data_IF_737628900381
#
_entry.id   IF_737628900381
#
_cell.length_a   1.000
_cell.length_b   1.000
_cell.length_c   1.000
_cell.angle_alpha   90.00
_cell.angle_beta   90.00
_cell.angle_gamma   90.00
#
_symmetry.space_group_name_H-M   'P 1'
#
loop_
_entity.id
_entity.type
_entity.pdbx_description
1 polymer ?
#
# COMPACT_ATOMS: atom_id res chain seq x y z
N UNK A 1 -15.05 27.48 50.76
CA UNK A 1 -15.91 26.45 49.88
C UNK A 1 -15.49 26.47 48.10
N UNK A 2 -15.45 27.96 47.85
CA UNK A 2 -15.00 27.97 46.57
C UNK A 2 -13.58 27.60 45.84
N UNK A 3 -12.50 27.46 47.22
CA UNK A 3 -11.64 27.09 46.76
C UNK A 3 -11.62 25.43 46.56
N UNK A 4 -12.18 24.76 47.14
CA UNK A 4 -12.30 23.47 47.28
C UNK A 4 -12.86 22.75 45.88
N UNK A 5 -13.99 23.95 45.33
CA UNK A 5 -14.71 23.34 44.21
C UNK A 5 -13.65 23.85 43.08
N UNK A 6 -12.86 24.89 42.93
CA UNK A 6 -11.98 24.92 41.95
C UNK A 6 -10.98 23.71 41.74
N UNK A 7 -10.60 23.78 42.98
CA UNK A 7 -9.51 22.39 42.76
C UNK A 7 -9.94 21.07 42.38
N UNK A 8 -11.14 20.66 43.45
CA UNK A 8 -12.08 19.49 42.53
C UNK A 8 -12.45 19.31 41.26
N UNK A 9 -12.31 20.86 40.24
CA UNK A 9 -13.04 21.12 39.23
C UNK A 9 -11.72 21.25 38.23
N UNK A 10 -10.54 21.50 38.79
CA UNK A 10 -9.14 21.35 38.36
C UNK A 10 -8.94 19.85 38.31
N UNK A 11 -8.82 18.99 38.92
CA UNK A 11 -8.39 17.51 38.86
C UNK A 11 -9.35 16.65 38.28
N UNK A 12 -10.86 17.24 37.96
CA UNK A 12 -11.28 16.29 36.65
C UNK A 12 -11.13 16.81 35.76
N UNK A 13 -10.81 17.73 35.43
CA UNK A 13 -10.39 18.31 34.31
C UNK A 13 -8.77 17.48 33.73
N UNK A 14 -7.99 17.69 34.97
CA UNK A 14 -6.79 17.02 34.86
C UNK A 14 -7.42 15.76 34.32
N UNK A 15 -8.19 14.90 35.29
CA UNK A 15 -8.38 13.66 34.81
C UNK A 15 -8.89 13.43 33.52
N UNK A 16 -9.89 13.97 32.92
CA UNK A 16 -10.66 14.25 32.29
C UNK A 16 -9.74 13.81 30.33
N UNK A 17 -8.42 14.99 30.62
CA UNK A 17 -7.45 15.54 29.97
C UNK A 17 -6.28 14.28 29.84
N UNK A 18 -5.98 13.15 31.17
CA UNK A 18 -4.96 12.13 31.25
C UNK A 18 -6.00 10.92 30.62
N UNK A 19 -7.19 10.77 31.01
CA UNK A 19 -8.32 9.62 30.77
C UNK A 19 -8.62 9.68 28.89
N UNK A 20 -9.13 10.49 28.11
CA UNK A 20 -8.97 11.05 27.01
C UNK A 20 -7.92 9.97 25.93
N UNK A 21 -6.44 10.80 26.10
CA UNK A 21 -4.75 10.26 26.00
C UNK A 21 -4.86 8.76 26.25
N UNK A 22 -5.20 8.25 27.60
CA UNK A 22 -4.73 6.95 27.45
C UNK A 22 -5.83 6.16 26.49
N UNK A 23 -7.34 6.51 26.16
CA UNK A 23 -7.83 5.43 26.13
C UNK A 23 -7.54 5.92 24.41
N UNK A 24 -7.54 6.86 23.97
CA UNK A 24 -6.69 7.06 22.73
C UNK A 24 -5.46 6.01 22.64
N UNK A 25 -4.75 6.04 23.29
CA UNK A 25 -3.31 5.26 22.77
C UNK A 25 -4.22 4.32 23.03
N UNK A 26 -4.71 3.67 24.02
CA UNK A 26 -5.54 2.24 23.94
C UNK A 26 -6.02 1.52 22.79
N UNK A 27 -6.90 2.39 22.38
CA UNK A 27 -7.37 2.37 20.96
C UNK A 27 -6.64 2.24 19.92
N UNK A 28 -5.65 3.20 20.14
CA UNK A 28 -4.59 2.53 18.81
C UNK A 28 -3.90 1.45 19.03
N UNK A 29 -3.49 1.40 20.53
CA UNK A 29 -2.65 -0.05 20.08
C UNK A 29 -3.13 -1.75 20.06
N UNK A 30 -4.94 -1.20 20.55
CA UNK A 30 -5.92 -2.34 19.96
C UNK A 30 -6.13 -2.50 18.53
N UNK A 31 -5.78 -1.69 17.87
CA UNK A 31 -5.69 -1.59 16.14
C UNK A 31 -4.44 -2.15 15.79
N UNK A 32 -3.84 -1.69 16.09
CA UNK A 32 -2.16 -2.29 15.60
C UNK A 32 -2.18 -3.93 16.19
N UNK A 33 -2.50 -4.35 17.35
CA UNK A 33 -3.00 -6.06 17.86
C UNK A 33 -3.77 -6.32 16.98
N UNK A 34 -4.95 -5.92 16.45
CA UNK A 34 -5.99 -6.37 15.30
C UNK A 34 -5.30 -6.60 14.49
N UNK A 35 -4.83 -5.69 13.82
CA UNK A 35 -3.98 -5.71 12.36
C UNK A 35 -2.77 -6.64 12.02
N UNK A 36 -1.83 -6.52 13.40
CA UNK A 36 -1.10 -7.78 13.36
C UNK A 36 -1.23 -8.87 13.42
N UNK A 37 -2.74 -9.46 14.08
CA UNK A 37 -3.25 -10.85 14.56
C UNK A 37 -3.25 -11.28 13.07
N UNK A 38 -4.22 -10.28 12.71
CA UNK A 38 -5.15 -10.57 11.12
C UNK A 38 -3.96 -10.88 10.02
N UNK A 39 -3.10 -10.35 9.85
CA UNK A 39 -1.85 -10.11 9.05
C UNK A 39 -1.04 -11.04 9.20
N UNK A 40 -1.01 -11.55 10.23
CA UNK A 40 0.14 -12.95 10.36
C UNK A 40 -0.40 -14.07 10.36
N UNK A 41 -1.87 -14.56 9.78
CA UNK A 41 -2.50 -15.52 9.71
C UNK A 41 -2.60 -16.03 7.98
N UNK A 42 -2.03 -14.53 7.38
CA UNK A 42 -1.94 -15.13 5.95
C UNK A 42 -0.77 -16.37 5.36
N UNK A 43 0.04 -16.74 6.34
CA UNK A 43 1.16 -17.16 6.04
C UNK A 43 0.55 -19.02 6.73
N UNK A 44 -0.23 -19.12 7.29
CA UNK A 44 -1.33 -20.21 7.90
C UNK A 44 -1.85 -20.75 6.54
N UNK A 45 -2.20 -19.61 5.33
CA UNK A 45 -3.17 -19.85 4.54
C UNK A 45 -2.67 -20.83 3.68
N UNK A 46 -3.55 -21.27 2.94
CA UNK A 46 -2.97 -22.39 1.93
C UNK A 46 -2.73 -21.49 0.31
N UNK A 47 -1.81 -21.85 -0.33
CA UNK A 47 -1.16 -20.71 -1.40
C UNK A 47 -1.99 -21.47 -2.58
N UNK A 48 -3.08 -22.61 -2.61
CA UNK A 48 -4.19 -22.70 -3.59
C UNK A 48 -5.63 -22.43 -3.31
N UNK A 49 -6.31 -21.72 -4.18
CA UNK A 49 -7.38 -22.09 -3.85
C UNK A 49 -8.35 -23.16 -2.76
N UNK A 50 -8.73 -22.24 -1.85
CA UNK A 50 -10.06 -23.24 -0.86
C UNK A 50 -10.89 -24.12 -1.59
N UNK A 51 -10.46 -25.11 -1.07
CA UNK A 51 -11.93 -26.32 -1.97
C UNK A 51 -11.52 -26.89 -3.36
N UNK A 52 -10.48 -26.31 -3.58
CA UNK A 52 -9.81 -26.88 -4.49
C UNK A 52 -8.32 -27.58 -4.14
N UNK A 53 -7.90 -28.76 -5.52
CA UNK A 53 -6.77 -29.66 -5.45
C UNK A 53 -6.46 -29.42 -6.41
N UNK A 54 -4.65 -29.62 -6.39
CA UNK A 54 -4.06 -29.95 -7.65
C UNK A 54 -3.52 -31.36 -7.83
N UNK A 55 -4.29 -31.76 -8.32
CA UNK A 55 -3.65 -33.50 -8.93
C UNK A 55 -2.99 -34.23 -9.87
N UNK A 56 -2.04 -34.88 -9.67
CA UNK A 56 -0.92 -35.52 -11.15
C UNK A 56 -0.84 -36.68 -11.04
N UNK A 57 -1.08 -37.29 -11.78
CA UNK A 57 -0.17 -38.67 -11.95
C UNK A 57 0.90 -39.21 -10.46
N UNK A 58 0.64 -40.45 -10.05
CA UNK A 58 1.40 -40.75 -9.16
C UNK A 58 2.76 -41.16 -9.97
N UNK A 59 2.95 -41.66 -10.76
CA UNK A 59 4.31 -41.36 -11.67
C UNK A 59 5.15 -40.06 -11.39
N UNK A 60 4.27 -39.36 -11.56
CA UNK A 60 5.05 -37.61 -11.54
C UNK A 60 5.84 -37.69 -10.45
N UNK A 61 7.35 -37.36 -10.56
CA UNK A 61 8.24 -37.35 -9.57
C UNK A 61 8.05 -35.82 -8.58
N UNK A 62 7.14 -34.75 -9.08
CA UNK A 62 7.16 -33.78 -8.59
C UNK A 62 6.60 -33.51 -7.55
N UNK A 63 7.03 -33.24 -6.34
CA UNK A 63 6.41 -33.54 -4.83
C UNK A 63 5.32 -32.05 -4.66
N UNK A 64 6.23 -30.78 -4.52
CA UNK A 64 5.34 -29.30 -4.86
C UNK A 64 5.88 -28.19 -5.75
N UNK A 65 4.67 -27.75 -5.86
CA UNK A 65 4.96 -26.74 -6.58
C UNK A 65 4.46 -24.76 -5.82
N UNK A 66 5.67 -24.00 -6.35
CA UNK A 66 5.11 -22.82 -5.66
C UNK A 66 4.09 -22.11 -6.40
N UNK A 67 3.25 -21.28 -5.65
CA UNK A 67 2.37 -20.63 -6.47
C UNK A 67 2.69 -20.14 -7.62
N UNK A 68 4.09 -19.83 -7.97
CA UNK A 68 4.33 -18.99 -9.18
C UNK A 68 4.31 -19.99 -9.98
N UNK A 69 5.13 -21.28 -10.08
CA UNK A 69 5.06 -22.10 -10.98
C UNK A 69 4.24 -22.71 -11.45
N UNK A 70 2.77 -22.92 -10.45
CA UNK A 70 1.57 -23.17 -10.72
C UNK A 70 0.94 -21.96 -11.68
N UNK A 71 0.84 -20.95 -11.61
CA UNK A 71 0.52 -19.85 -12.85
C UNK A 71 1.25 -19.59 -13.91
N UNK A 72 2.40 -20.08 -14.26
CA UNK A 72 3.12 -20.63 -14.80
C UNK A 72 3.07 -21.51 -15.91
N UNK A 73 2.40 -22.62 -14.97
CA UNK A 73 2.17 -23.75 -15.76
C UNK A 73 0.73 -23.93 -16.60
N UNK A 74 -0.01 -23.02 -15.98
CA UNK A 74 -1.97 -22.75 -16.23
C UNK A 74 -1.58 -21.89 -17.23
N UNK A 75 -0.71 -20.58 -16.99
CA UNK A 75 -0.60 -19.67 -18.53
C UNK A 75 0.23 -20.15 -19.71
N UNK A 76 0.85 -21.82 -19.53
CA UNK A 76 1.18 -22.14 -20.70
C UNK A 76 3.04 -21.72 -21.11
N UNK A 77 3.25 -20.86 -19.94
CA UNK A 77 4.65 -20.61 -19.86
C UNK A 77 5.78 -21.62 -19.57
N UNK A 78 5.18 -22.28 -18.73
CA UNK A 78 6.39 -24.00 -18.43
C UNK A 78 5.25 -24.79 -18.73
N UNK A 79 5.47 -25.19 -19.99
CA UNK A 79 5.28 -26.89 -20.73
C UNK A 79 5.78 -27.62 -20.36
N UNK A 80 7.37 -28.22 -19.66
CA UNK A 80 7.53 -29.25 -19.48
C UNK A 80 7.78 -29.75 -18.42
N UNK A 81 7.72 -30.84 -17.39
CA UNK A 81 7.95 -30.86 -16.32
C UNK A 81 9.23 -30.74 -16.15
N UNK A 82 10.30 -31.00 -16.70
CA UNK A 82 11.83 -30.67 -16.11
C UNK A 82 11.84 -29.73 -15.79
N UNK A 83 11.21 -28.75 -16.00
CA UNK A 83 11.46 -27.11 -15.43
C UNK A 83 11.55 -26.97 -14.39
N UNK A 84 10.32 -27.80 -13.66
CA UNK A 84 9.93 -28.05 -12.11
C UNK A 84 10.63 -28.89 -11.42
N UNK A 85 11.69 -29.69 -12.04
CA UNK A 85 12.18 -30.42 -11.10
C UNK A 85 11.62 -32.09 -11.86
N UNK A 86 10.85 -31.83 -13.09
CA UNK A 86 9.97 -33.52 -13.31
C UNK A 86 10.72 -34.27 -13.97
N UNK A 87 10.18 -34.91 -14.87
CA UNK A 87 10.26 -36.15 -16.14
C UNK A 87 10.17 -35.02 -17.28
N UNK A 88 11.62 -35.53 -18.15
CA UNK A 88 11.56 -34.78 -19.70
C UNK A 88 10.29 -35.16 -20.03
N UNK A 89 9.05 -34.30 -19.69
CA UNK A 89 7.68 -34.68 -20.63
C UNK A 89 6.68 -33.33 -20.51
N UNK A 90 5.71 -33.42 -21.61
CA UNK A 90 5.29 -32.20 -21.90
C UNK A 90 4.11 -32.28 -20.64
N UNK A 91 3.70 -31.00 -20.29
CA UNK A 91 2.42 -30.45 -19.52
C UNK A 91 1.17 -30.82 -19.83
N UNK A 92 0.58 -31.50 -19.59
CA UNK A 92 -0.91 -31.94 -19.98
C UNK A 92 -1.98 -31.06 -18.93
N UNK A 93 -2.33 -29.75 -19.25
CA UNK A 93 -3.56 -29.45 -18.55
C UNK A 93 -4.86 -29.74 -18.44
N UNK A 94 -5.21 -29.86 -17.24
CA UNK A 94 -6.85 -30.60 -17.02
C UNK A 94 -7.37 -29.95 -16.40
N UNK A 95 -8.80 -29.22 -17.07
CA UNK A 95 -9.75 -28.80 -16.49
C UNK A 95 -10.71 -29.36 -15.69
N UNK A 96 -11.44 -29.18 -14.91
CA UNK A 96 -12.58 -29.77 -14.23
C UNK A 96 -13.39 -29.41 -14.96
N UNK A 97 -13.66 -28.28 -16.00
CA UNK A 97 -15.38 -28.38 -17.19
C UNK A 97 -15.07 -29.00 -18.13
N UNK A 98 -13.65 -29.44 -18.63
CA UNK A 98 -13.13 -30.17 -19.57
C UNK A 98 -13.81 -31.96 -19.71
N UNK A 99 -13.89 -32.08 -18.16
CA UNK A 99 -14.70 -33.86 -18.23
C UNK A 99 -15.93 -33.67 -19.07
N UNK A 100 -16.78 -32.89 -19.19
CA UNK A 100 -18.19 -32.78 -19.53
C UNK A 100 -18.33 -32.85 -20.98
N UNK A 101 -16.64 -32.61 -21.89
CA UNK A 101 -16.70 -32.82 -23.37
C UNK A 101 -16.20 -34.14 -23.57
N UNK A 102 -15.88 -34.90 -22.66
CA UNK A 102 -15.25 -36.04 -22.52
C UNK A 102 -16.10 -37.25 -22.81
N UNK A 103 -17.12 -37.55 -21.46
CA UNK A 103 -18.10 -37.99 -21.21
C UNK A 103 -19.64 -37.64 -21.12
N UNK A 104 -20.34 -38.06 -21.88
CA UNK A 104 -21.51 -37.76 -21.70
C UNK A 104 -22.21 -38.22 -20.41
N UNK A 105 -23.65 -37.19 -20.18
CA UNK A 105 -24.16 -37.05 -18.61
C UNK A 105 -24.45 -38.66 -18.28
N UNK A 106 -24.87 -39.26 -19.27
CA UNK A 106 -25.04 -40.80 -18.57
C UNK A 106 -23.94 -41.79 -17.90
N UNK A 107 -22.75 -41.15 -18.90
CA UNK A 107 -21.41 -41.80 -18.21
C UNK A 107 -20.81 -41.17 -17.26
N UNK A 108 -21.53 -40.08 -16.80
CA UNK A 108 -20.99 -39.60 -15.62
C UNK A 108 -21.92 -40.20 -14.32
N UNK A 109 -23.11 -40.70 -14.47
CA UNK A 109 -24.30 -41.23 -13.91
C UNK A 109 -25.12 -39.91 -13.20
N UNK A 110 -26.15 -40.78 -12.46
CA UNK A 110 -27.59 -40.04 -12.60
C UNK A 110 -26.68 -39.25 -10.96
N UNK A 111 -27.01 -37.50 -11.29
CA UNK A 111 -26.44 -36.44 -10.31
C UNK A 111 -25.14 -36.69 -9.95
N UNK A 112 -24.31 -37.07 -11.04
CA UNK A 112 -22.94 -36.75 -11.73
C UNK A 112 -22.32 -37.77 -10.67
N UNK A 113 -22.67 -39.22 -10.16
CA UNK A 113 -22.33 -39.71 -8.97
C UNK A 113 -20.56 -40.82 -9.49
N UNK A 114 -21.02 -40.72 -10.81
CA UNK A 114 -19.46 -41.58 -11.08
C UNK A 114 -18.37 -40.07 -11.81
N UNK A 115 -19.24 -38.72 -11.25
CA UNK A 115 -17.65 -37.90 -11.85
C UNK A 115 -16.56 -38.45 -10.67
N UNK A 116 -16.35 -38.45 -9.40
CA UNK A 116 -14.62 -38.77 -9.51
C UNK A 116 -14.54 -40.09 -9.45
N UNK A 117 -14.82 -40.89 -10.56
CA UNK A 117 -14.21 -42.18 -10.89
C UNK A 117 -13.78 -41.87 -12.06
N UNK A 118 -14.54 -41.22 -13.41
CA UNK A 118 -14.39 -40.61 -14.52
C UNK A 118 -12.79 -39.92 -14.64
N UNK A 119 -13.20 -38.54 -13.61
CA UNK A 119 -12.03 -38.05 -13.04
C UNK A 119 -10.47 -38.64 -12.79
N UNK A 120 -10.41 -39.41 -11.94
CA UNK A 120 -9.44 -40.53 -11.70
C UNK A 120 -8.88 -41.29 -13.26
N UNK A 121 -9.91 -41.65 -14.06
CA UNK A 121 -9.48 -42.34 -14.64
C UNK A 121 -8.67 -41.45 -15.86
N UNK A 122 -8.92 -40.51 -16.21
CA UNK A 122 -8.33 -39.15 -17.19
C UNK A 122 -7.06 -39.35 -16.81
N UNK A 123 -6.49 -39.17 -15.09
CA UNK A 123 -5.31 -38.53 -14.34
C UNK A 123 -4.63 -39.77 -14.94
N UNK A 124 -5.33 -40.93 -14.59
CA UNK A 124 -4.56 -42.12 -14.28
C UNK A 124 -4.07 -42.29 -15.85
N UNK A 125 -4.83 -42.24 -16.93
CA UNK A 125 -4.41 -42.41 -18.56
C UNK A 125 -3.12 -41.74 -19.01
N UNK A 126 -2.99 -40.92 -18.26
CA UNK A 126 -2.23 -39.47 -18.71
C UNK A 126 -0.98 -39.08 -17.83
N UNK A 127 -0.04 -39.49 -17.55
CA UNK A 127 1.20 -39.70 -16.57
C UNK A 127 1.77 -38.46 -16.50
N UNK A 128 1.83 -37.51 -17.43
CA UNK A 128 2.22 -35.81 -17.60
C UNK A 128 1.40 -35.30 -17.20
N UNK A 129 -0.08 -35.06 -16.56
CA UNK A 129 -1.13 -34.42 -16.50
C UNK A 129 -1.05 -33.67 -14.91
N UNK A 130 -1.50 -32.63 -15.44
CA UNK A 130 -2.12 -31.74 -13.83
C UNK A 130 -2.97 -31.25 -14.21
N UNK A 131 -4.06 -31.70 -13.14
CA UNK A 131 -5.54 -31.33 -12.94
C UNK A 131 -5.74 -30.60 -11.73
N UNK A 132 -6.61 -29.34 -12.23
CA UNK A 132 -7.86 -28.83 -10.89
C UNK A 132 -8.75 -28.97 -11.09
N UNK A 133 -8.65 -29.70 -9.47
CA UNK A 133 -10.33 -29.98 -9.35
C UNK A 133 -10.75 -29.63 -7.92
N UNK A 134 -12.13 -29.53 -8.22
CA UNK A 134 -12.88 -29.09 -6.42
C UNK A 134 -12.73 -30.52 -5.64
N UNK A 135 -12.07 -29.79 -4.68
CA UNK A 135 -11.96 -31.44 -3.17
C UNK A 135 -13.47 -31.98 -3.11
N UNK A 136 -14.69 -31.69 -3.36
CA UNK A 136 -15.68 -32.83 -3.35
C UNK A 136 -15.90 -33.80 -4.34
N UNK A 137 -15.04 -33.62 -5.06
CA UNK A 137 -15.10 -34.66 -6.19
C UNK A 137 -13.67 -35.17 -6.71
N UNK A 138 -12.81 -35.39 -5.84
CA UNK A 138 -11.44 -36.11 -5.43
C UNK A 138 -11.59 -37.59 -5.67
N UNK A 139 -11.08 -38.37 -6.62
CA UNK A 139 -11.29 -39.86 -6.68
C UNK A 139 -10.57 -40.55 -5.61
N UNK A 140 -11.85 -41.20 -4.63
CA UNK A 140 -11.58 -41.76 -3.22
C UNK A 140 -11.03 -43.20 -3.25
N UNK A 141 -10.99 -43.80 -4.23
CA UNK A 141 -11.50 -45.48 -4.12
C UNK A 141 -10.01 -46.09 -4.64
N UNK A 142 -9.04 -45.79 -5.68
CA UNK A 142 -8.17 -47.09 -6.35
C UNK A 142 -7.31 -46.00 -7.49
N UNK A 143 -6.71 -44.94 -6.86
CA UNK A 143 -6.16 -44.05 -8.48
C UNK A 143 -5.11 -44.09 -8.11
N UNK A 144 -3.98 -43.73 -9.57
CA UNK A 144 -2.54 -43.82 -9.62
C UNK A 144 -2.79 -42.15 -9.47
N UNK A 145 -3.25 -41.28 -8.55
CA UNK A 145 -3.47 -39.93 -8.56
C UNK A 145 -2.91 -39.39 -7.34
N UNK A 146 -1.65 -38.69 -7.33
CA UNK A 146 -1.22 -38.11 -6.32
C UNK A 146 -1.50 -36.43 -6.20
N UNK A 147 -2.13 -36.22 -5.15
CA UNK A 147 -2.37 -34.90 -4.86
C UNK A 147 -1.58 -34.06 -4.29
N UNK A 148 -1.16 -32.84 -5.20
CA UNK A 148 -0.11 -32.33 -4.68
C UNK A 148 -0.58 -31.40 -3.34
N UNK A 149 0.22 -31.03 -2.66
CA UNK A 149 -0.03 -30.87 -1.02
C UNK A 149 0.25 -29.14 -1.42
N UNK A 150 -0.84 -28.36 -0.95
CA UNK A 150 -1.05 -27.13 -0.93
C UNK A 150 0.31 -26.23 -0.38
N UNK A 151 1.10 -25.70 -0.51
CA UNK A 151 2.27 -25.37 -0.33
C UNK A 151 1.42 -24.09 0.79
N UNK A 152 1.63 -23.88 2.24
CA UNK A 152 0.95 -22.64 2.58
C UNK A 152 2.21 -20.78 1.83
N UNK A 153 1.28 -19.93 1.93
CA UNK A 153 1.87 -19.02 1.56
C UNK A 153 3.33 -18.41 2.34
N UNK A 154 4.06 -18.53 1.61
CA UNK A 154 5.58 -18.00 2.64
C UNK A 154 5.93 -16.78 2.30
N UNK A 155 6.76 -16.30 3.73
CA UNK A 155 6.91 -14.90 3.93
C UNK A 155 7.97 -14.41 2.90
N UNK A 156 8.74 -15.39 2.34
CA UNK A 156 9.27 -14.95 0.84
C UNK A 156 8.62 -14.61 -0.01
N UNK A 157 8.16 -15.33 -0.90
CA UNK A 157 7.04 -15.08 -1.65
C UNK A 157 6.11 -13.65 -1.53
N UNK A 158 5.71 -13.69 -0.19
CA UNK A 158 5.23 -12.33 0.20
C UNK A 158 5.74 -11.20 -0.16
N UNK A 159 6.86 -11.06 0.72
CA UNK A 159 8.08 -9.59 1.02
C UNK A 159 8.44 -9.76 -0.84
N UNK A 160 9.28 -10.73 -0.95
CA UNK A 160 9.86 -10.79 -2.04
C UNK A 160 9.64 -10.91 -4.13
N UNK A 161 8.01 -11.30 -3.57
CA UNK A 161 6.71 -11.57 -4.77
C UNK A 161 6.47 -10.20 -5.79
N UNK A 162 7.47 -10.21 -6.94
CA UNK A 162 6.92 -8.86 -8.00
C UNK A 162 5.44 -8.75 -8.53
N UNK A 163 4.52 -10.07 -8.12
CA UNK A 163 3.20 -9.97 -8.83
C UNK A 163 2.02 -10.00 -7.59
N UNK A 164 1.20 -8.83 -8.03
CA UNK A 164 -0.28 -9.46 -6.93
C UNK A 164 -1.54 -9.64 -7.94
N UNK A 165 -1.74 -10.53 -7.38
CA UNK A 165 -2.65 -11.51 -8.36
C UNK A 165 -3.52 -12.08 -7.36
N UNK A 166 -4.31 -11.29 -6.35
CA UNK A 166 -4.61 -12.57 -4.95
C UNK A 166 -6.35 -12.85 -5.89
N UNK A 167 -6.58 -12.33 -7.55
CA UNK A 167 -8.06 -13.08 -7.88
C UNK A 167 -7.38 -14.47 -8.47
N UNK A 168 -6.22 -14.63 -9.22
CA UNK A 168 -5.76 -16.14 -9.88
C UNK A 168 -6.41 -17.52 -9.42
N UNK A 169 -6.84 -17.28 -10.79
CA UNK A 169 -6.92 -19.38 -10.44
C UNK A 169 -5.91 -20.10 -11.17
N UNK A 170 -4.80 -21.10 -10.30
CA UNK A 170 -5.46 -22.05 -9.57
C UNK A 170 -5.03 -21.43 -7.75
N UNK A 171 -3.56 -20.49 -8.03
CA UNK A 171 -2.91 -19.77 -7.03
C UNK A 171 -2.93 -18.60 -7.37
N UNK A 172 -3.25 -17.88 -5.88
CA UNK A 172 -3.34 -16.75 -5.79
C UNK A 172 -1.80 -16.32 -5.29
N UNK A 173 -1.61 -14.81 -6.50
CA UNK A 173 -0.22 -14.38 -5.82
C UNK A 173 -0.08 -13.17 -4.91
N UNK A 174 0.28 -13.04 -3.62
CA UNK A 174 0.30 -11.55 -2.90
C UNK A 174 1.86 -10.72 -2.65
N UNK A 175 2.57 -10.80 -4.05
CA UNK A 175 3.54 -10.37 -3.89
C UNK A 175 3.51 -8.54 -3.80
N UNK A 176 4.27 -8.03 -2.57
CA UNK A 176 4.17 -7.11 -1.97
C UNK A 176 4.72 -5.46 -3.16
N UNK A 177 5.96 -6.48 -3.55
CA UNK A 177 6.87 -5.20 -4.29
C UNK A 177 5.89 -4.41 -5.33
N UNK A 178 5.44 -4.81 -5.82
CA UNK A 178 4.83 -3.65 -6.98
C UNK A 178 3.62 -2.58 -6.27
N UNK A 179 2.95 -2.76 -5.47
CA UNK A 179 2.35 -1.76 -4.39
C UNK A 179 3.30 -1.04 -3.37
N UNK A 180 4.34 -1.60 -2.81
CA UNK A 180 5.10 -1.18 -2.08
C UNK A 180 6.16 0.40 -2.89
N UNK A 181 6.45 -0.33 -4.07
CA UNK A 181 7.34 0.66 -5.03
C UNK A 181 6.66 1.19 -5.61
N UNK A 182 5.23 0.93 -5.68
CA UNK A 182 4.00 2.68 -6.33
C UNK A 182 3.83 2.90 -5.15
N UNK A 183 3.63 3.20 -4.58
CA UNK A 183 3.46 3.94 -2.95
C UNK A 183 4.74 5.07 -2.50
N UNK A 184 5.95 4.29 -2.62
CA UNK A 184 7.11 5.25 -2.56
C UNK A 184 7.27 5.31 -3.60
N UNK A 185 7.11 5.03 -4.79
CA UNK A 185 7.65 5.81 -6.23
C UNK A 185 6.84 7.45 -6.08
N UNK A 186 5.33 7.12 -6.09
CA UNK A 186 4.42 8.31 -6.48
C UNK A 186 4.48 9.31 -5.06
N UNK A 187 5.24 8.73 -3.60
CA UNK A 187 5.01 9.63 -3.08
C UNK A 187 6.72 10.38 -3.08
N UNK A 188 7.55 9.92 -2.94
CA UNK A 188 9.13 10.61 -3.48
C UNK A 188 8.92 11.63 -4.27
N UNK A 189 8.03 11.16 -5.54
CA UNK A 189 8.05 12.48 -6.51
C UNK A 189 7.15 13.44 -6.26
N UNK A 190 6.65 13.34 -5.32
CA UNK A 190 5.26 14.25 -4.86
C UNK A 190 6.35 15.12 -4.01
N UNK A 191 6.82 14.51 -2.86
CA UNK A 191 7.70 15.50 -1.94
C UNK A 191 9.12 15.79 -2.36
N UNK A 192 9.51 15.71 -3.47
CA UNK A 192 10.10 16.40 -4.37
C UNK A 192 9.99 17.75 -4.94
N UNK A 193 8.86 17.88 -5.37
CA UNK A 193 7.74 18.62 -5.76
C UNK A 193 7.38 19.73 -4.50
N UNK A 194 6.56 19.04 -3.64
CA UNK A 194 5.76 19.85 -2.95
C UNK A 194 6.90 20.08 -1.66
N UNK A 195 7.86 19.50 -0.85
CA UNK A 195 8.91 20.14 -0.44
C UNK A 195 9.53 21.45 -0.99
N UNK A 196 9.96 21.64 -1.65
CA UNK A 196 10.77 22.97 -2.13
C UNK A 196 9.86 23.97 -2.06
N UNK A 197 8.99 23.93 -3.02
CA UNK A 197 7.88 24.71 -2.92
C UNK A 197 7.25 25.18 -1.95
N UNK A 198 6.45 23.99 -1.07
CA UNK A 198 6.06 24.63 0.17
C UNK A 198 7.00 25.01 0.91
N UNK A 199 8.20 25.08 1.61
CA UNK A 199 8.95 25.61 2.21
C UNK A 199 9.37 26.73 1.66
N UNK A 200 9.50 27.32 0.53
CA UNK A 200 9.82 28.53 -0.75
C UNK A 200 8.56 29.53 0.15
N UNK A 201 7.37 28.75 -0.12
CA UNK A 201 6.57 29.75 0.00
C UNK A 201 6.18 29.98 1.74
N UNK A 202 6.31 29.05 2.32
CA UNK A 202 6.39 29.23 4.10
C UNK A 202 7.89 30.27 4.57
N UNK A 203 8.73 30.25 3.55
CA UNK A 203 9.58 31.56 4.32
C UNK A 203 9.32 32.42 3.37
N UNK A 204 8.66 32.75 2.35
CA UNK A 204 8.05 34.03 1.89
C UNK A 204 6.91 34.73 2.82
N UNK A 205 6.07 33.61 3.17
CA UNK A 205 4.87 33.99 4.15
C UNK A 205 5.29 34.46 5.42
N UNK A 206 6.71 33.81 6.06
CA UNK A 206 7.11 33.97 7.52
C UNK A 206 7.80 35.61 7.49
N UNK A 207 8.43 35.67 6.26
CA UNK A 207 9.99 36.81 6.60
C UNK A 207 9.72 37.95 5.38
N UNK A 208 9.30 37.31 4.22
CA UNK A 208 9.13 38.45 2.82
C UNK A 208 7.73 39.30 2.59
N UNK A 209 6.94 38.42 2.81
CA UNK A 209 5.54 38.77 2.15
C UNK A 209 4.67 40.34 3.45
N UNK A 210 4.42 40.88 2.83
CA UNK A 210 3.82 42.11 3.56
C UNK A 210 2.27 41.73 4.09
N UNK A 211 1.44 42.47 4.78
CA UNK A 211 0.58 42.19 5.83
C UNK A 211 -0.92 41.48 5.42
N UNK A 212 -0.27 42.31 3.83
CA UNK A 212 -1.73 42.39 3.00
C UNK A 212 -1.44 41.29 2.45
N UNK A 213 -0.83 40.49 1.79
CA UNK A 213 -0.21 39.52 0.59
C UNK A 213 -0.70 38.48 1.84
N UNK A 214 -0.03 38.33 3.23
CA UNK A 214 -0.14 37.28 4.11
C UNK A 214 -1.70 36.54 3.78
N UNK A 215 -2.76 37.81 4.76
CA UNK A 215 -3.84 38.06 4.88
C UNK A 215 -4.96 37.37 3.89
N UNK A 216 -4.28 37.17 2.55
CA UNK A 216 -5.26 37.12 1.52
C UNK A 216 -4.54 35.25 1.60
N UNK A 217 -3.53 35.42 1.25
CA UNK A 217 -2.79 33.85 0.88
C UNK A 217 -2.87 32.60 1.77
N UNK A 218 -2.52 33.72 3.32
CA UNK A 218 -2.86 32.20 4.29
C UNK A 218 -4.11 31.17 4.67
N UNK A 219 -4.75 32.51 4.57
CA UNK A 219 -6.49 31.71 4.01
C UNK A 219 -6.70 30.99 2.72
N UNK A 220 -6.15 31.13 1.64
CA UNK A 220 -6.49 30.73 0.55
C UNK A 220 -5.65 29.35 0.65
N UNK A 221 -4.82 29.30 1.34
CA UNK A 221 -3.83 27.87 1.47
C UNK A 221 -4.42 27.09 2.47
N UNK A 222 -5.30 27.24 3.61
CA UNK A 222 -5.68 26.61 4.29
C UNK A 222 -7.20 26.14 3.90
N UNK A 223 -7.51 26.69 3.08
CA UNK A 223 -8.98 26.47 2.12
C UNK A 223 -8.60 25.39 1.64
N UNK A 224 -7.46 25.39 0.75
CA UNK A 224 -7.27 24.23 -0.08
C UNK A 224 -6.54 22.85 0.89
N UNK A 225 -6.64 23.16 2.15
CA UNK A 225 -6.56 21.76 2.70
C UNK A 225 -7.63 21.01 2.77
N UNK A 226 -8.61 22.32 3.51
CA UNK A 226 -10.06 21.62 3.53
C UNK A 226 -10.82 21.06 2.39
N UNK A 227 -10.05 21.01 1.26
CA UNK A 227 -10.78 20.27 -0.01
C UNK A 227 -10.52 18.58 0.16
N UNK A 228 -12.10 17.90 -0.23
CA UNK A 228 -11.77 16.60 0.17
C UNK A 228 -10.80 15.97 -0.91
N UNK A 229 -10.03 14.88 -0.65
CA UNK A 229 -8.88 14.41 -1.53
C UNK A 229 -9.82 13.70 -2.70
N UNK A 230 -10.87 13.10 -2.74
CA UNK A 230 -11.95 12.64 -3.94
C UNK A 230 -12.32 13.38 -4.83
N UNK A 231 -12.47 15.01 -4.44
CA UNK A 231 -12.51 15.65 -5.42
C UNK A 231 -11.21 16.37 -5.94
N UNK A 232 -10.16 16.11 -5.38
CA UNK A 232 -8.76 16.25 -5.80
C UNK A 232 -8.61 15.57 -6.67
N UNK A 233 -8.51 14.12 -6.78
CA UNK A 233 -9.30 13.01 -7.78
C UNK A 233 -9.63 12.83 -9.18
N UNK A 234 -11.00 12.82 -8.64
CA UNK A 234 -11.82 13.50 -9.47
C UNK A 234 -11.24 14.85 -10.53
N UNK A 235 -10.80 15.87 -10.57
CA UNK A 235 -10.07 17.13 -10.89
C UNK A 235 -8.75 16.39 -11.85
N UNK A 236 -7.78 15.67 -11.03
CA UNK A 236 -6.81 15.00 -11.53
C UNK A 236 -7.62 14.25 -12.97
N UNK A 237 -8.38 13.20 -12.52
CA UNK A 237 -9.06 12.50 -13.67
C UNK A 237 -10.09 13.00 -14.83
N UNK A 238 -10.10 14.17 -14.55
CA UNK A 238 -10.99 14.76 -15.78
C UNK A 238 -10.23 16.06 -16.65
N UNK A 239 -9.51 16.77 -15.77
CA UNK A 239 -8.41 18.04 -16.04
C UNK A 239 -7.35 16.93 -16.56
N UNK A 240 -6.17 16.97 -15.40
CA UNK A 240 -4.81 16.69 -14.99
C UNK A 240 -4.25 15.41 -16.54
N UNK A 241 -5.10 14.19 -15.91
CA UNK A 241 -4.74 12.92 -16.99
C UNK A 241 -4.98 13.44 -18.42
N UNK A 242 -6.53 13.59 -18.76
CA UNK A 242 -5.98 14.30 -20.56
C UNK A 242 -5.42 15.30 -20.65
N UNK A 243 -4.96 16.08 -20.40
CA UNK A 243 -3.83 17.31 -20.36
C UNK A 243 -2.19 16.82 -20.73
N UNK A 244 -1.93 15.70 -19.04
CA UNK A 244 -0.94 14.83 -19.49
C UNK A 244 -0.47 14.15 -20.97
N UNK A 245 -1.37 13.41 -21.02
CA UNK A 245 -1.99 12.48 -22.13
C UNK A 245 -1.74 13.27 -23.53
N UNK A 246 -2.21 14.74 -23.56
CA UNK A 246 -2.26 14.96 -25.05
C UNK A 246 -0.62 15.62 -25.13
N UNK A 247 -0.23 16.26 -23.64
CA UNK A 247 1.17 16.93 -23.99
C UNK A 247 2.15 16.41 -24.21
N UNK A 248 2.16 15.40 -24.15
CA UNK A 248 3.30 14.46 -23.39
C UNK A 248 3.38 13.00 -24.57
N UNK A 249 2.15 13.22 -25.51
CA UNK A 249 1.69 12.29 -26.24
C UNK A 249 1.37 10.63 -26.28
N UNK A 250 1.35 10.52 -24.80
CA UNK A 250 1.38 9.03 -23.72
C UNK A 250 -0.04 8.32 -24.72
N UNK A 251 0.33 6.94 -24.78
CA UNK A 251 -1.24 6.48 -24.56
C UNK A 251 -2.40 6.51 -23.82
N UNK A 252 -1.57 6.41 -22.41
CA UNK A 252 -2.79 6.54 -21.13
C UNK A 252 -1.88 7.96 -20.69
N UNK A 253 -3.03 8.92 -19.54
CA UNK A 253 -2.75 9.61 -18.92
C UNK A 253 -2.26 9.44 -17.57
N UNK A 254 -3.57 7.99 -17.12
CA UNK A 254 -3.17 7.92 -15.70
C UNK A 254 -2.00 6.93 -15.29
N UNK A 255 -1.33 7.50 -14.46
CA UNK A 255 0.15 7.52 -14.28
C UNK A 255 0.35 7.99 -13.25
N UNK A 256 1.92 7.51 -12.79
CA UNK A 256 2.59 7.57 -11.86
C UNK A 256 2.76 9.43 -11.31
N UNK A 257 3.20 9.86 -12.55
CA UNK A 257 3.36 11.37 -12.83
C UNK A 257 1.69 11.98 -12.32
N UNK A 258 0.99 11.60 -13.16
CA UNK A 258 -0.43 12.15 -12.59
C UNK A 258 -0.56 12.09 -11.22
N UNK A 259 -0.40 10.60 -10.72
CA UNK A 259 -0.27 11.18 -9.23
C UNK A 259 0.64 11.75 -8.25
N UNK A 260 1.59 11.98 -8.77
CA UNK A 260 2.52 12.49 -7.58
C UNK A 260 2.45 13.98 -7.41
N UNK A 261 1.79 14.60 -8.49
CA UNK A 261 1.28 16.23 -8.97
C UNK A 261 0.11 15.99 -8.27
N UNK A 262 -1.21 15.62 -7.99
CA UNK A 262 -2.07 15.70 -7.21
C UNK A 262 -1.68 15.13 -6.13
N UNK A 263 -1.28 14.99 -5.98
CA UNK A 263 -0.45 14.15 -4.20
C UNK A 263 0.55 15.41 -3.54
N UNK A 264 1.09 16.31 -4.82
CA UNK A 264 2.07 17.61 -4.87
C UNK A 264 1.43 18.85 -4.13
N UNK A 265 0.33 18.75 -4.79
CA UNK A 265 -0.91 19.96 -4.37
C UNK A 265 -1.58 19.77 -3.15
N UNK A 266 -1.80 18.57 -2.66
CA UNK A 266 -2.02 17.87 -1.67
C UNK A 266 -1.38 18.19 -0.15
N UNK A 267 -0.72 18.15 -0.49
CA UNK A 267 0.75 17.83 0.62
C UNK A 267 1.11 20.06 0.90
N UNK A 268 0.95 20.71 0.08
CA UNK A 268 1.61 21.66 0.12
C UNK A 268 0.84 22.32 0.69
N UNK A 269 -0.38 22.83 0.95
CA UNK A 269 -1.02 23.66 2.65
C UNK A 269 -0.40 23.10 3.90
N UNK A 270 -0.16 21.62 3.38
CA UNK A 270 0.25 20.80 5.38
C UNK A 270 1.78 21.29 5.59
N UNK A 271 2.93 21.59 4.29
CA UNK A 271 4.05 22.11 4.63
C UNK A 271 4.18 23.03 4.73
N UNK A 272 3.18 23.89 3.89
CA UNK A 272 3.02 25.73 3.86
C UNK A 272 3.17 26.11 5.47
N UNK A 273 1.49 25.66 5.97
CA UNK A 273 0.76 26.34 6.89
C UNK A 273 1.90 25.93 8.15
N UNK A 274 2.04 24.89 8.10
CA UNK A 274 3.09 24.08 9.27
C UNK A 274 4.85 24.75 9.83
N UNK A 275 4.93 24.88 8.97
CA UNK A 275 6.45 25.38 8.94
C UNK A 275 6.47 27.29 8.84
N UNK A 276 5.40 27.54 7.99
CA UNK A 276 5.58 28.94 8.27
C UNK A 276 4.75 29.61 9.70
N UNK A 277 4.16 28.64 10.46
CA UNK A 277 3.61 29.14 11.86
C UNK A 277 4.67 28.79 12.78
N UNK A 278 5.66 28.01 12.25
CA UNK A 278 7.07 27.56 13.43
C UNK A 278 8.15 28.45 12.86
N UNK A 279 8.37 28.89 11.65
CA UNK A 279 9.19 30.38 11.54
C UNK A 279 8.53 31.40 12.27
N UNK A 280 7.32 31.66 12.08
CA UNK A 280 6.81 33.29 12.77
C UNK A 280 6.93 33.15 14.44
N UNK A 281 6.92 32.14 14.92
CA UNK A 281 6.82 31.69 16.43
C UNK A 281 8.50 32.25 16.87
N UNK A 282 9.55 32.49 16.01
CA UNK A 282 10.79 32.69 15.86
C UNK A 282 10.47 34.17 17.16
N UNK A 283 11.08 34.52 18.30
CA UNK A 283 11.34 35.33 18.69
C UNK A 283 11.91 37.06 18.00
N UNK A 284 11.02 38.07 18.28
CA UNK A 284 11.53 38.98 17.18
C UNK A 284 12.80 39.83 17.62
N UNK A 285 12.85 39.53 18.22
CA UNK A 285 14.18 40.07 19.33
C UNK A 285 15.44 39.30 18.68
N UNK A 286 15.10 38.08 18.46
CA UNK A 286 16.65 37.35 17.45
C UNK A 286 16.62 37.78 16.47
N UNK A 287 15.43 38.35 15.66
CA UNK A 287 15.61 38.66 14.17
C UNK A 287 16.62 40.11 14.45
N UNK A 288 15.80 41.05 15.39
CA UNK A 288 16.45 42.57 15.43
C UNK A 288 18.09 42.31 16.10
N UNK A 289 18.04 41.49 17.17
CA UNK A 289 19.73 41.14 17.15
C UNK A 289 20.60 40.99 15.82
N UNK A 290 20.10 40.00 14.96
CA UNK A 290 21.09 39.76 13.70
C UNK A 290 20.73 40.90 12.77
N UNK A 291 19.95 41.51 12.11
CA UNK A 291 19.75 42.80 11.73
C UNK A 291 20.62 43.86 12.70
N UNK A 292 20.61 43.99 13.74
CA UNK A 292 21.34 44.54 14.84
C UNK A 292 22.73 44.89 14.37
N UNK A 293 23.30 43.47 14.17
CA UNK A 293 24.82 42.66 13.96
C UNK A 293 25.43 43.12 12.64
N UNK A 294 24.60 43.87 11.46
CA UNK A 294 24.69 44.53 10.56
C UNK A 294 24.50 42.72 9.45
N UNK A 295 23.39 41.97 9.82
CA UNK A 295 23.61 40.99 8.64
C UNK A 295 21.90 41.10 7.81
N UNK A 296 22.19 40.68 6.73
CA UNK A 296 20.84 40.84 5.41
C UNK A 296 19.95 39.85 6.16
N UNK A 297 18.80 40.29 5.45
CA UNK A 297 17.72 39.70 5.63
C UNK A 297 17.46 38.23 5.62
N UNK A 298 18.41 38.04 4.55
CA UNK A 298 18.45 36.59 3.47
C UNK A 298 19.62 36.13 4.88
N UNK A 299 20.39 36.54 5.81
CA UNK A 299 21.62 36.27 6.15
C UNK A 299 20.53 35.52 7.72
N UNK A 300 19.66 36.50 7.78
CA UNK A 300 18.84 36.53 9.16
C UNK A 300 17.69 35.25 9.06
N UNK A 301 17.37 34.83 7.78
CA UNK A 301 16.15 34.01 7.60
C UNK A 301 17.07 32.29 7.93
N UNK A 302 18.27 32.45 6.76
CA UNK A 302 18.83 31.19 6.44
C UNK A 302 19.60 30.52 8.41
N UNK A 303 20.04 31.72 9.26
CA UNK A 303 21.11 31.36 9.85
C UNK A 303 20.39 31.77 11.75
N UNK A 304 19.18 32.26 11.51
CA UNK A 304 18.46 32.31 12.87
C UNK A 304 17.02 32.13 12.82
N UNK A 305 16.59 32.43 11.61
CA UNK A 305 14.73 31.77 11.55
C UNK A 305 14.49 30.31 11.42
N UNK A 306 15.44 30.05 10.11
CA UNK A 306 15.21 28.41 9.83
C UNK A 306 15.95 27.60 10.82
N UNK A 307 17.18 27.85 11.54
CA UNK A 307 17.24 26.94 12.46
C UNK A 307 16.51 27.01 13.93
N UNK A 308 16.16 27.81 14.45
CA UNK A 308 15.36 28.38 15.28
C UNK A 308 14.19 27.79 14.93
N UNK A 309 13.19 27.38 14.27
CA UNK A 309 12.17 27.20 13.76
C UNK A 309 12.47 25.37 12.86
N UNK A 310 13.67 24.80 13.37
CA UNK A 310 14.26 23.40 12.56
C UNK A 310 13.33 22.56 13.37
N UNK A 311 12.42 22.31 14.58
CA UNK A 311 11.91 21.47 14.54
C UNK A 311 10.15 21.27 14.17
N UNK A 312 10.06 22.37 14.02
CA UNK A 312 8.33 22.30 13.58
C UNK A 312 8.62 22.28 11.59
N UNK A 313 9.72 22.97 11.17
CA UNK A 313 9.95 22.59 9.77
C UNK A 313 9.90 20.88 9.76
N UNK A 314 10.76 20.07 10.44
CA UNK A 314 10.65 18.64 10.46
C UNK A 314 9.31 17.96 10.72
N UNK A 315 8.44 18.59 11.59
CA UNK A 315 7.43 18.42 11.65
C UNK A 315 6.16 18.44 11.00
N UNK A 316 6.45 19.49 10.03
CA UNK A 316 6.05 19.98 8.51
C UNK A 316 6.18 18.99 7.16
N UNK A 317 7.52 18.26 7.33
CA UNK A 317 8.11 17.70 6.51
C UNK A 317 7.37 16.57 6.37
N UNK A 318 7.20 16.25 7.87
CA UNK A 318 6.68 14.50 8.52
C UNK A 318 5.02 14.73 7.98
N UNK A 319 4.49 15.35 8.34
CA UNK A 319 3.01 15.37 7.91
C UNK A 319 2.96 15.54 6.88
N UNK A 320 3.98 16.07 5.45
CA UNK A 320 3.29 16.24 4.51
C UNK A 320 4.03 14.85 3.68
N UNK A 321 4.96 14.07 4.45
CA UNK A 321 5.30 12.57 3.58
C UNK A 321 4.18 12.06 4.20
N UNK A 322 3.72 11.48 5.64
CA UNK A 322 2.78 11.22 5.92
C UNK A 322 1.30 10.87 4.81
N UNK A 323 0.87 12.32 4.71
CA UNK A 323 -0.31 12.98 3.60
C UNK A 323 0.03 12.35 2.51
N UNK A 324 1.39 12.07 1.93
CA UNK A 324 1.37 11.51 0.38
C UNK A 324 1.90 10.32 0.73
N UNK A 325 2.44 9.41 1.85
CA UNK A 325 2.17 8.31 1.73
C UNK A 325 1.02 7.24 1.99
N UNK A 326 0.03 7.89 2.70
CA UNK A 326 -1.29 7.45 3.20
C UNK A 326 -2.52 8.11 2.28
N UNK A 327 -2.32 8.48 1.28
CA UNK A 327 -3.01 9.42 -0.14
C UNK A 327 -4.05 7.67 -0.32
N UNK A 328 -4.98 7.42 -0.27
CA UNK A 328 -5.78 6.54 -1.05
C UNK A 328 -6.64 6.91 -2.42
N UNK A 329 -7.97 7.79 -2.12
CA UNK A 329 -9.11 8.14 -3.55
C UNK A 329 -8.32 8.81 -4.10
N UNK A 330 -8.13 9.87 -3.83
CA UNK A 330 -7.13 10.68 -5.32
C UNK A 330 -6.36 9.90 -5.78
N UNK A 331 -5.58 8.80 -5.37
CA UNK A 331 -4.53 7.89 -6.30
C UNK A 331 -4.86 6.57 -6.81
N UNK A 332 -6.00 5.92 -6.62
CA UNK A 332 -6.92 5.11 -6.54
C UNK A 332 -7.64 5.95 -8.26
N UNK A 333 -7.78 6.92 -8.47
CA UNK A 333 -8.92 7.91 -9.70
C UNK A 333 -7.57 8.38 -10.64
N UNK A 334 -6.56 8.48 -10.53
CA UNK A 334 -5.71 8.78 -11.63
C UNK A 334 -4.52 8.55 -11.93
N UNK A 335 -3.81 7.11 -11.11
CA UNK A 335 -2.50 6.67 -11.26
C UNK A 335 -3.15 5.39 -12.07
N UNK A 336 -4.26 4.84 -12.39
CA UNK A 336 -4.40 3.78 -13.27
C UNK A 336 -4.41 2.56 -12.90
N UNK A 337 -3.82 2.12 -11.07
CA UNK A 337 -4.41 1.19 -10.41
C UNK A 337 -3.96 -0.13 -10.90
N UNK A 338 -2.92 -0.14 -11.47
CA UNK A 338 -2.06 -1.05 -11.97
C UNK A 338 -0.97 -1.67 -11.00
N UNK A 339 -1.12 -3.01 -10.51
CA UNK A 339 -0.08 -3.55 -9.59
C UNK A 339 1.07 -4.20 -10.44
N UNK A 340 1.54 -3.14 -11.16
CA UNK A 340 3.23 -3.37 -11.67
C UNK A 340 4.11 -2.37 -10.92
N UNK A 341 5.50 -3.11 -10.99
CA UNK A 341 6.32 -2.56 -10.54
C UNK A 341 6.91 -1.20 -11.66
N UNK A 342 7.11 0.03 -11.25
CA UNK A 342 7.40 1.21 -12.22
C UNK A 342 9.13 1.42 -12.31
N UNK A 343 8.97 1.20 -13.41
CA UNK A 343 10.13 2.12 -14.48
C UNK A 343 10.49 3.30 -15.19
N UNK A 344 9.32 4.31 -14.85
CA UNK A 344 9.05 5.13 -15.55
C UNK A 344 8.02 5.86 -14.68
N UNK A 345 7.85 7.34 -14.78
CA UNK A 345 7.51 8.09 -14.08
C UNK A 345 5.63 7.98 -14.88
N UNK A 346 5.73 7.49 -16.30
CA UNK A 346 4.68 7.64 -16.83
C UNK A 346 3.78 6.20 -17.15
N UNK A 347 4.46 5.06 -15.97
CA UNK A 347 3.88 3.76 -15.70
C UNK A 347 2.42 3.92 -15.00
N UNK A 348 1.64 3.13 -15.46
CA UNK A 348 0.23 3.04 -14.28
C UNK A 348 1.07 2.33 -12.71
N UNK A 349 0.24 2.77 -11.90
CA UNK A 349 0.46 1.92 -10.25
C UNK A 349 -0.40 2.00 -9.96
N UNK A 350 -0.61 1.29 -8.69
CA UNK A 350 -1.56 0.59 -7.29
C UNK A 350 0.00 1.00 -6.02
N UNK A 351 -0.91 1.52 -5.61
CA UNK A 351 -0.17 2.16 -3.79
C UNK A 351 -1.60 0.76 -2.74
N UNK A 352 -0.20 0.97 -1.37
CA UNK A 352 -0.83 -0.09 -0.60
C UNK A 352 -1.90 0.60 -0.31
N UNK A 353 -2.13 2.06 -0.03
CA UNK A 353 -3.58 2.74 0.49
C UNK A 353 -4.65 2.20 -0.61
N UNK A 354 -4.52 2.35 -2.04
CA UNK A 354 -5.27 2.24 -2.89
C UNK A 354 -5.80 0.75 -2.88
N UNK A 355 -4.66 -0.43 -2.86
CA UNK A 355 -5.25 -1.41 -2.60
C UNK A 355 -6.24 -2.11 -1.53
N UNK A 356 -6.19 -1.43 -0.56
CA UNK A 356 -6.76 -1.95 0.99
C UNK A 356 -7.93 -1.21 0.50
N UNK A 357 -8.20 -0.06 0.07
CA UNK A 357 -9.60 0.50 -0.43
C UNK A 357 -10.32 -0.57 -1.21
N UNK A 358 -9.77 -0.44 -2.29
CA UNK A 358 -11.03 -1.22 -3.59
C UNK A 358 -11.05 -2.47 -3.13
N UNK A 359 -10.24 -3.45 -2.57
CA UNK A 359 -10.17 -4.68 -2.48
C UNK A 359 -10.52 -5.37 -0.99
N UNK A 360 -10.33 -4.53 0.18
CA UNK A 360 -10.87 -5.37 1.16
C UNK A 360 -12.69 -5.49 1.33
N UNK A 361 -13.27 -4.45 0.79
CA UNK A 361 -15.08 -4.97 0.74
C UNK A 361 -15.18 -5.83 0.04
N UNK A 362 -14.58 -6.44 -1.05
CA UNK A 362 -14.47 -7.88 -1.76
C UNK A 362 -14.00 -8.99 -1.13
N UNK A 363 -13.27 -8.97 -0.32
CA UNK A 363 -12.20 -10.03 -0.01
C UNK A 363 -13.12 -11.04 1.26
N UNK A 364 -13.13 -12.45 1.17
CA UNK A 364 -13.97 -12.63 2.40
C UNK A 364 -13.29 -12.98 3.32
N UNK A 365 -14.08 -12.85 4.83
CA UNK A 365 -13.48 -12.50 5.63
C UNK A 365 -12.64 -13.57 6.35
N UNK A 366 -11.42 -13.53 6.63
CA UNK A 366 -10.10 -14.56 7.24
C UNK A 366 -10.05 -15.72 6.12
N UNK A 367 -10.08 -15.04 4.70
CA UNK A 367 -9.76 -15.48 3.51
C UNK A 367 -8.22 -15.16 3.43
N UNK A 368 -7.28 -15.76 2.43
CA UNK A 368 -6.19 -15.41 2.39
C UNK A 368 -5.66 -14.34 1.66
N UNK A 369 -6.38 -13.42 0.80
CA UNK A 369 -6.84 -12.19 0.22
C UNK A 369 -6.77 -11.14 1.14
N UNK A 370 -8.38 -11.05 2.24
CA UNK A 370 -7.96 -10.47 3.50
C UNK A 370 -7.31 -10.37 4.29
N UNK A 371 -6.61 -11.47 4.59
CA UNK A 371 -5.42 -11.11 5.35
C UNK A 371 -4.12 -10.79 4.79
N UNK A 372 -3.87 -10.82 3.70
CA UNK A 372 -3.00 -10.34 2.65
C UNK A 372 -3.24 -8.77 2.99
N UNK A 373 -4.27 -7.89 2.60
CA UNK A 373 -4.89 -6.93 2.88
C UNK A 373 -4.05 -6.28 4.13
N UNK A 374 -4.50 -7.17 5.61
CA UNK A 374 -4.15 -6.77 6.53
C UNK A 374 -2.87 -6.46 6.73
N UNK A 375 -1.65 -7.48 6.40
CA UNK A 375 -0.58 -7.22 6.27
C UNK A 375 -0.39 -6.22 5.62
N UNK A 376 -0.75 -5.64 4.18
CA UNK A 376 -0.17 -4.51 3.82
C UNK A 376 -0.77 -3.42 4.32
N UNK A 377 -1.43 -3.39 5.20
CA UNK A 377 -1.75 -2.40 6.63
C UNK A 377 -0.60 -1.80 7.07
N UNK A 378 -0.28 -3.30 7.83
CA UNK A 378 1.06 -3.33 8.64
C UNK A 378 1.71 -2.88 8.34
N UNK A 379 2.55 -3.04 7.02
CA UNK A 379 3.84 -2.63 6.57
C UNK A 379 3.26 -0.91 6.36
N UNK A 380 2.29 -0.37 5.72
CA UNK A 380 2.17 1.24 6.22
C UNK A 380 2.47 1.62 7.05
N UNK A 381 1.84 0.56 8.02
CA UNK A 381 2.33 1.27 9.86
C UNK A 381 3.24 1.13 10.25
N UNK A 382 4.31 0.20 9.90
CA UNK A 382 5.77 0.48 10.23
C UNK A 382 6.51 1.32 8.95
N UNK A 383 6.22 1.32 7.66
CA UNK A 383 6.76 2.52 6.62
C UNK A 383 6.37 3.75 7.77
N UNK A 384 4.81 4.52 7.78
CA UNK A 384 4.94 5.77 8.68
C UNK A 384 5.42 6.09 9.99
N UNK A 385 5.77 4.93 10.64
CA UNK A 385 6.40 5.00 12.06
C UNK A 385 8.20 4.77 11.70
N UNK A 386 8.58 4.75 10.95
CA UNK A 386 9.59 4.54 10.48
C UNK A 386 10.23 5.83 9.94
N UNK A 387 9.38 6.77 8.99
CA UNK A 387 9.48 7.79 8.56
C UNK A 387 9.91 8.96 9.39
N UNK A 388 8.84 8.92 10.91
CA UNK A 388 8.46 9.68 11.70
C UNK A 388 9.15 9.62 12.78
N UNK A 389 10.22 8.53 13.07
CA UNK A 389 10.61 8.39 14.08
C UNK A 389 12.48 8.65 12.98
N UNK A 390 12.75 8.35 11.33
CA UNK A 390 13.63 8.59 11.06
C UNK A 390 14.15 10.42 11.42
N UNK A 391 12.66 11.10 11.50
CA UNK A 391 13.27 12.69 11.27
C UNK A 391 13.52 12.69 12.65
N UNK A 392 12.17 11.84 13.83
CA UNK A 392 12.66 12.64 15.24
C UNK A 392 14.22 12.22 15.54
N UNK A 393 14.62 11.68 15.10
CA UNK A 393 16.42 11.13 15.33
C UNK A 393 17.04 12.33 15.11
N UNK A 394 16.84 12.64 13.25
CA UNK A 394 17.25 13.51 12.86
C UNK A 394 17.50 14.83 13.83
N UNK A 395 16.11 15.45 14.02
CA UNK A 395 16.06 16.46 15.05
C UNK A 395 16.40 16.56 16.28
N UNK A 396 16.68 15.24 16.78
CA UNK A 396 17.87 15.03 18.22
C UNK A 396 19.29 15.45 17.83
N UNK A 397 19.19 14.86 16.72
CA UNK A 397 20.97 15.27 17.03
C UNK A 397 21.42 16.74 16.61
N UNK A 398 20.30 17.53 15.90
CA UNK A 398 20.31 18.99 15.84
C UNK A 398 20.74 19.55 17.36
N UNK A 399 19.81 19.07 18.05
CA UNK A 399 20.08 19.80 19.63
C UNK A 399 21.09 19.37 20.36
N UNK A 400 21.79 18.27 19.65
CA UNK A 400 22.92 17.62 20.69
C UNK A 400 24.27 18.30 20.52
N UNK A 401 24.30 18.48 18.93
CA UNK A 401 25.55 19.38 18.36
C UNK A 401 25.58 20.85 18.41
N UNK A 402 24.77 21.54 19.26
CA UNK A 402 24.96 22.89 19.91
C UNK A 402 25.01 23.83 18.71
N UNK A 403 23.89 24.20 18.05
CA UNK A 403 23.40 25.02 17.70
C UNK A 403 22.19 25.46 18.15
#
# INVERSE_FOLDING_TARGET
MKKTLRRMAERLVEAMLTLSGSVTSLAILLIIVFLFKEGTGLFNSPGVEKGYALCVNITNPVEQLTPYQIKQIFDSEIANWQEVGGADSEIMLFRFNEIFSMYSDEELGEDYALLPQKLGEVITQNPSVIAFLPERYLPQENTMVKILPSSTIRMADFFGGEEWLPTATPASLYGVLPLLSGTLWISIFAILIALPLGLGVAVYLSELADERVRKWLKPAIELLAGIPSVVYGFFGLVVLVPLIQQTLHLPVGETALAGSLILAVMALPTIITIAEDAMRNTPRAMREASLALGATQWQTIYKVVVPYASSGITAAVVLGVGRAVGETMAVLMVTGNAAVIPHSLFDSVRTIPAAIAAELGEAPAGGAHYQALFLLGCILFILTMLISASAEIINKRKYSNGI
#
